data_IF_058795227663
#
_entry.id   IF_058795227663
#
_cell.length_a   1.000
_cell.length_b   1.000
_cell.length_c   1.000
_cell.angle_alpha   90.00
_cell.angle_beta   90.00
_cell.angle_gamma   90.00
#
_symmetry.space_group_name_H-M   'P 1'
#
loop_
_entity.id
_entity.type
_entity.pdbx_description
1 polymer ?
#
# COMPACT_ATOMS: atom_id res chain seq x y z
N UNK A 1 23.59 18.55 12.48
CA UNK A 1 22.64 18.59 13.13
C UNK A 1 21.90 19.56 13.42
N UNK A 2 21.95 20.70 13.56
CA UNK A 2 21.06 22.13 13.80
C UNK A 2 20.28 22.39 12.91
N UNK A 3 20.48 22.12 11.65
CA UNK A 3 19.21 22.18 10.30
C UNK A 3 18.41 20.93 10.10
N UNK A 4 18.61 20.09 10.71
CA UNK A 4 17.59 18.77 11.05
C UNK A 4 16.50 19.56 12.17
N UNK A 5 16.67 20.29 13.26
CA UNK A 5 15.75 20.77 14.73
C UNK A 5 15.36 21.54 14.02
N UNK A 6 15.70 22.50 13.11
CA UNK A 6 15.18 23.46 12.60
C UNK A 6 13.86 23.12 11.75
N UNK A 7 14.12 22.18 10.72
CA UNK A 7 12.97 22.02 9.90
C UNK A 7 12.39 20.55 10.65
N UNK A 8 12.56 20.57 11.81
CA UNK A 8 11.35 19.76 12.74
C UNK A 8 10.90 20.98 13.86
N UNK A 9 11.11 21.90 14.30
CA UNK A 9 10.41 23.07 14.44
C UNK A 9 9.50 23.21 13.70
N UNK A 10 9.93 24.03 12.42
CA UNK A 10 9.37 24.22 11.42
C UNK A 10 7.81 23.36 11.01
N UNK A 11 8.09 22.45 10.69
CA UNK A 11 7.20 21.23 10.01
C UNK A 11 5.86 20.93 11.66
N UNK A 12 6.63 20.71 12.60
CA UNK A 12 5.78 20.44 13.93
C UNK A 12 4.37 20.73 14.02
N UNK A 13 4.22 22.23 13.71
CA UNK A 13 2.29 22.20 13.60
C UNK A 13 1.89 22.06 11.80
N UNK A 14 2.44 21.41 10.80
CA UNK A 14 1.64 20.98 10.13
C UNK A 14 1.65 19.19 10.73
N UNK A 15 2.65 18.65 11.55
CA UNK A 15 2.13 17.25 12.07
C UNK A 15 1.26 17.42 12.68
N UNK A 16 1.29 18.15 13.71
CA UNK A 16 -0.04 18.28 14.47
C UNK A 16 -1.44 18.60 13.71
N UNK A 17 -1.31 19.17 12.57
CA UNK A 17 -2.66 19.31 11.60
C UNK A 17 -2.95 17.82 11.01
N UNK A 18 -2.26 17.41 10.64
CA UNK A 18 -1.87 16.08 10.23
C UNK A 18 -2.48 14.88 10.62
N UNK A 19 -1.89 14.60 11.99
CA UNK A 19 -2.15 14.19 13.52
C UNK A 19 -3.73 14.14 13.39
N UNK A 20 -4.34 15.41 13.49
CA UNK A 20 -6.09 15.57 13.82
C UNK A 20 -6.73 14.95 12.76
N UNK A 21 -6.55 15.22 11.38
CA UNK A 21 -7.10 14.38 10.40
C UNK A 21 -6.78 12.96 10.37
N UNK A 22 -5.70 12.49 10.79
CA UNK A 22 -5.63 10.86 11.13
C UNK A 22 -6.66 10.13 11.88
N UNK A 23 -6.98 11.19 12.96
CA UNK A 23 -7.55 10.44 13.85
C UNK A 23 -9.24 10.83 13.97
N UNK A 24 -9.23 11.94 12.90
CA UNK A 24 -10.71 12.04 12.43
C UNK A 24 -11.02 11.16 11.66
N UNK A 25 -10.29 10.81 10.56
CA UNK A 25 -10.17 9.76 9.54
C UNK A 25 -10.82 8.26 10.03
N UNK A 26 -10.13 8.00 11.20
CA UNK A 26 -10.18 6.45 12.07
C UNK A 26 -11.61 6.59 12.78
N UNK A 27 -11.96 7.74 13.37
CA UNK A 27 -12.71 7.44 13.94
C UNK A 27 -14.38 7.71 13.49
N UNK A 28 -14.51 7.83 11.68
CA UNK A 28 -15.24 7.96 11.00
C UNK A 28 -15.86 6.38 10.33
N UNK A 29 -14.67 5.90 10.55
CA UNK A 29 -14.64 4.59 10.64
C UNK A 29 -14.70 3.47 11.58
N UNK A 30 -14.65 3.93 12.60
CA UNK A 30 -14.83 3.57 14.10
C UNK A 30 -16.42 4.03 14.75
N UNK A 31 -16.92 4.77 14.28
CA UNK A 31 -18.08 4.59 15.17
C UNK A 31 -19.01 4.54 13.66
N UNK A 32 -18.49 3.82 12.56
CA UNK A 32 -19.41 3.40 11.32
C UNK A 32 -20.09 4.50 10.63
N UNK A 33 -19.54 5.73 10.60
CA UNK A 33 -20.48 6.50 9.75
C UNK A 33 -19.80 6.25 8.37
N UNK A 34 -19.48 5.74 8.12
CA UNK A 34 -18.58 4.98 6.61
C UNK A 34 -18.59 3.73 6.83
N UNK A 35 -19.14 2.92 6.01
CA UNK A 35 -19.47 1.07 6.00
C UNK A 35 -18.38 0.85 5.43
N UNK A 36 -17.35 -0.24 5.71
CA UNK A 36 -16.50 -0.49 5.07
C UNK A 36 -16.88 -1.74 4.07
N UNK A 37 -16.14 -2.26 2.84
CA UNK A 37 -16.82 -3.03 2.18
C UNK A 37 -16.20 -4.40 2.32
N UNK A 38 -17.23 -5.21 2.37
CA UNK A 38 -16.72 -6.76 2.71
C UNK A 38 -16.57 -7.63 1.71
N UNK A 39 -15.41 -8.51 1.54
CA UNK A 39 -15.67 -9.12 0.27
C UNK A 39 -15.31 -10.78 0.83
N UNK A 40 -16.04 -11.76 0.21
CA UNK A 40 -16.24 -13.04 0.32
C UNK A 40 -15.17 -13.68 0.32
N UNK A 41 -13.81 -13.43 -0.15
CA UNK A 41 -12.94 -13.67 0.23
C UNK A 41 -11.75 -13.30 1.16
N UNK A 42 -10.92 -14.28 1.79
CA UNK A 42 -10.26 -13.86 3.21
C UNK A 42 -9.31 -12.30 2.17
N UNK A 43 -9.09 -11.72 2.70
CA UNK A 43 -8.12 -10.53 2.54
C UNK A 43 -6.54 -10.22 3.61
N UNK A 44 -5.44 -10.09 3.35
CA UNK A 44 -4.48 -10.07 4.01
C UNK A 44 -4.03 -8.29 3.68
N UNK A 45 -4.41 -7.49 4.72
CA UNK A 45 -4.02 -6.15 4.46
C UNK A 45 -2.77 -5.62 4.91
N UNK A 46 -1.40 -5.36 3.88
CA UNK A 46 0.13 -5.18 4.41
C UNK A 46 0.69 -4.20 4.29
N UNK A 47 0.40 -3.05 5.44
CA UNK A 47 0.46 -1.71 5.72
C UNK A 47 2.03 -1.55 6.35
N UNK A 48 2.20 -0.10 6.52
CA UNK A 48 3.19 0.28 7.24
C UNK A 48 2.80 1.75 7.75
N UNK A 49 3.55 2.09 9.07
CA UNK A 49 2.60 3.17 9.71
C UNK A 49 3.89 4.10 8.89
N UNK A 50 5.35 4.36 8.38
CA UNK A 50 6.08 4.87 8.57
C UNK A 50 6.36 5.17 6.68
N UNK A 51 6.34 6.35 6.36
CA UNK A 51 6.72 6.11 4.57
C UNK A 51 8.28 6.01 4.69
N UNK A 52 8.43 5.30 3.68
CA UNK A 52 9.86 4.62 2.88
C UNK A 52 10.40 3.40 2.96
N UNK A 53 11.01 2.93 3.06
CA UNK A 53 11.44 1.51 2.61
C UNK A 53 11.29 0.60 3.91
N UNK A 54 10.04 0.01 4.08
CA UNK A 54 9.73 -0.27 5.29
C UNK A 54 9.44 -1.99 5.04
N UNK A 55 10.41 -2.32 4.36
CA UNK A 55 10.08 -4.04 4.10
C UNK A 55 8.41 -4.71 3.91
N UNK A 56 8.28 -3.35 3.34
CA UNK A 56 6.53 -4.18 3.03
C UNK A 56 6.85 -5.58 1.54
N UNK A 57 7.60 -4.52 0.54
CA UNK A 57 7.88 -5.60 -1.10
C UNK A 57 8.41 -7.44 -0.12
N UNK A 58 9.40 -7.23 0.54
CA UNK A 58 10.13 -8.43 1.28
C UNK A 58 8.52 -9.29 1.87
N UNK A 59 7.82 -8.46 2.59
CA UNK A 59 7.11 -9.44 3.86
C UNK A 59 5.79 -9.74 2.43
N UNK A 60 5.41 -8.94 1.55
CA UNK A 60 4.55 -9.74 0.91
C UNK A 60 5.18 -10.56 -0.08
N UNK A 61 6.40 -10.53 0.01
CA UNK A 61 6.98 -11.89 -1.08
C UNK A 61 7.45 -13.37 -0.11
N UNK A 62 7.42 -13.00 1.20
CA UNK A 62 7.67 -14.04 1.90
C UNK A 62 6.02 -14.80 2.41
N UNK A 63 4.64 -13.35 2.27
CA UNK A 63 3.56 -14.59 2.43
C UNK A 63 3.02 -14.88 0.84
N UNK A 64 3.39 -14.60 -0.05
CA UNK A 64 3.22 -15.67 -1.00
C UNK A 64 3.55 -16.48 -1.29
N UNK A 65 5.04 -16.61 -0.87
CA UNK A 65 5.68 -18.13 -1.13
C UNK A 65 4.89 -19.47 -0.11
N UNK A 66 4.74 -18.61 1.14
CA UNK A 66 4.09 -19.70 2.18
C UNK A 66 2.84 -19.90 1.85
N UNK A 67 2.08 -19.00 1.12
CA UNK A 67 0.63 -19.71 1.04
C UNK A 67 0.28 -20.02 -0.26
N UNK A 68 1.15 -19.62 -1.42
CA UNK A 68 1.03 -20.13 -2.94
C UNK A 68 0.59 -21.52 -3.26
N UNK A 69 1.46 -22.65 -2.15
CA UNK A 69 1.28 -23.84 -2.45
C UNK A 69 0.02 -24.30 -1.81
N UNK A 70 -0.79 -23.66 -1.02
CA UNK A 70 -1.94 -24.47 -0.33
C UNK A 70 -2.99 -23.70 -1.27
N UNK A 71 -2.97 -22.13 -1.56
CA UNK A 71 -4.14 -21.63 -2.20
C UNK A 71 -3.74 -20.82 -3.15
N UNK A 72 -4.93 -20.48 -3.68
CA UNK A 72 -4.74 -19.13 -5.09
C UNK A 72 -5.01 -18.14 -4.11
N UNK A 73 -3.85 -17.33 -4.66
CA UNK A 73 -3.35 -16.00 -4.58
C UNK A 73 -3.56 -14.88 -5.41
N UNK A 74 -4.23 -13.54 -5.15
CA UNK A 74 -3.76 -12.66 -6.09
C UNK A 74 -3.32 -11.24 -5.45
N UNK A 75 -2.40 -10.63 -5.85
CA UNK A 75 -1.59 -9.11 -5.42
C UNK A 75 -2.56 -7.99 -5.66
N UNK A 76 -3.07 -7.22 -4.89
CA UNK A 76 -3.88 -5.98 -4.90
C UNK A 76 -3.28 -4.84 -4.50
N UNK A 77 -2.56 -4.39 -5.65
CA UNK A 77 -1.63 -3.38 -5.33
C UNK A 77 -2.02 -1.71 -6.47
N UNK A 78 -1.43 -1.30 -5.63
CA UNK A 78 -2.53 0.68 -5.80
C UNK A 78 -1.51 0.94 -6.81
N UNK A 79 -0.38 0.86 -7.41
CA UNK A 79 -0.25 1.03 -8.58
C UNK A 79 0.34 2.34 -8.49
N UNK A 80 1.21 2.97 -7.89
CA UNK A 80 2.07 4.52 -7.59
C UNK A 80 2.40 4.53 -8.99
N UNK A 81 2.02 5.92 -9.08
CA UNK A 81 2.76 6.99 -10.50
C UNK A 81 2.72 6.15 -11.30
N UNK A 82 1.65 5.35 -11.67
CA UNK A 82 1.32 4.69 -12.93
C UNK A 82 0.27 6.06 -13.88
N UNK A 83 0.17 5.93 -15.03
CA UNK A 83 -0.59 7.00 -16.13
C UNK A 83 -2.08 6.56 -16.29
N UNK A 84 -2.26 4.93 -16.09
CA UNK A 84 -3.28 4.62 -16.27
C UNK A 84 -4.75 4.85 -15.06
N UNK A 85 -6.25 4.53 -15.25
CA UNK A 85 -6.65 4.97 -14.12
C UNK A 85 -7.66 3.81 -13.74
N UNK A 86 -8.54 3.61 -13.00
CA UNK A 86 -9.19 2.35 -12.91
C UNK A 86 -8.81 1.05 -12.35
N UNK A 87 -9.30 0.21 -12.03
CA UNK A 87 -9.00 -1.26 -12.32
C UNK A 87 -7.97 -1.63 -13.46
N UNK A 88 -7.35 -2.02 -13.23
CA UNK A 88 -5.86 -2.83 -14.24
C UNK A 88 -5.81 -4.08 -13.94
N UNK A 89 -5.91 -5.44 -14.52
CA UNK A 89 -4.52 -6.83 -14.47
C UNK A 89 -3.69 -5.94 -15.23
N UNK A 90 -2.22 -7.05 -14.11
CA UNK A 90 -1.10 -6.40 -14.60
C UNK A 90 -0.52 -7.54 -15.06
N UNK A 91 0.11 -7.31 -16.51
CA UNK A 91 0.65 -8.01 -17.45
C UNK A 91 2.31 -8.20 -17.33
N UNK A 92 3.13 -9.80 -17.52
CA UNK A 92 4.14 -9.29 -17.38
C UNK A 92 5.43 -8.43 -18.69
N UNK A 93 4.03 -8.63 -19.65
CA UNK A 93 4.82 -7.47 -20.49
C UNK A 93 4.41 -5.95 -20.74
N UNK A 94 4.24 -5.44 -19.56
CA UNK A 94 3.53 -4.31 -19.19
C UNK A 94 4.70 -3.44 -18.87
N UNK A 95 4.68 -1.97 -18.88
CA UNK A 95 5.65 -1.50 -18.50
C UNK A 95 5.34 -0.18 -16.97
N UNK A 96 6.57 0.24 -16.45
CA UNK A 96 5.97 0.61 -15.43
C UNK A 96 5.21 2.21 -15.48
N UNK A 97 5.37 2.93 -16.63
CA UNK A 97 4.07 3.73 -16.60
C UNK A 97 2.81 3.34 -16.96
N UNK A 98 2.60 1.92 -17.27
CA UNK A 98 1.14 1.42 -17.14
C UNK A 98 0.75 0.98 -16.24
N UNK A 99 1.81 -0.03 -15.12
CA UNK A 99 1.18 -0.69 -14.21
C UNK A 99 1.81 0.06 -12.83
N UNK A 100 3.00 0.51 -12.46
CA UNK A 100 3.76 0.75 -11.66
C UNK A 100 4.67 0.23 -11.63
N UNK A 101 5.86 0.31 -10.53
CA UNK A 101 7.29 -0.55 -10.43
C UNK A 101 6.82 -1.62 -9.53
N UNK A 102 5.98 -1.60 -8.62
CA UNK A 102 5.93 -2.34 -7.78
C UNK A 102 4.76 -3.53 -8.03
N UNK A 103 3.65 -3.16 -8.61
CA UNK A 103 3.08 -4.18 -9.41
C UNK A 103 3.62 -5.19 -10.33
N UNK A 104 4.43 -4.16 -11.63
CA UNK A 104 4.93 -5.15 -12.37
C UNK A 104 5.59 -5.74 -11.72
N UNK A 105 6.77 -5.56 -11.11
CA UNK A 105 7.92 -6.28 -10.33
C UNK A 105 7.45 -7.32 -9.40
N UNK A 106 5.90 -7.63 -8.82
CA UNK A 106 5.32 -8.55 -8.46
C UNK A 106 5.16 -9.39 -9.60
N UNK A 107 4.42 -9.46 -10.56
CA UNK A 107 3.77 -9.78 -11.74
C UNK A 107 5.01 -10.33 -12.46
N UNK A 108 6.23 -10.16 -12.55
CA UNK A 108 7.69 -10.83 -13.53
C UNK A 108 8.00 -12.04 -12.14
N UNK A 109 7.81 -11.69 -10.90
CA UNK A 109 8.56 -12.92 -10.25
C UNK A 109 7.30 -13.98 -9.95
N UNK A 110 6.26 -13.54 -9.64
CA UNK A 110 4.93 -14.54 -9.61
C UNK A 110 4.20 -14.39 -10.87
N UNK A 111 4.13 -15.21 -11.85
CA UNK A 111 3.37 -14.75 -13.23
C UNK A 111 2.01 -15.46 -12.69
N UNK A 112 2.15 -16.40 -12.04
CA UNK A 112 0.53 -17.19 -12.03
C UNK A 112 0.00 -16.43 -11.38
N UNK A 113 0.70 -15.15 -10.57
CA UNK A 113 -0.51 -14.28 -9.76
C UNK A 113 -0.65 -12.92 -10.35
#
# INVERSE_FOLDING_TARGET
MVRNIILKILLFPFSILYGIFSVLNALVYKLNIIIPIKFTVPVISIGNLTVGGTGKTPHVEYLVNLLKPYINLAILSRGYKRKTKGFREVLVSDNVKLSGDEPLLFKRKYNDI
#
